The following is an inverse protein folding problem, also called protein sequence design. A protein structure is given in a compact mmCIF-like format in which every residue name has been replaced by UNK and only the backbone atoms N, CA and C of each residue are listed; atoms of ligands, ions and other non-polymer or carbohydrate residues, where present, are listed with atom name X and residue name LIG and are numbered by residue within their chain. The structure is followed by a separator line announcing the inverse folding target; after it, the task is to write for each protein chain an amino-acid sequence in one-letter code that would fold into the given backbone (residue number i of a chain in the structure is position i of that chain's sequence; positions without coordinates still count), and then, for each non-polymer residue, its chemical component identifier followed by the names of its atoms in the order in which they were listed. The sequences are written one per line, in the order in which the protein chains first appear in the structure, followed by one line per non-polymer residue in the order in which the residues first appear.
data_IF_104690818339
#
_entry.id   IF_104690818339
#
_cell.length_a   1.000
_cell.length_b   1.000
_cell.length_c   1.000
_cell.angle_alpha   90.00
_cell.angle_beta   90.00
_cell.angle_gamma   90.00
#
_symmetry.space_group_name_H-M   'P 1'
#
loop_
_entity.id
_entity.type
_entity.pdbx_description
1 polymer ?
#
# COMPACT_ATOMS: atom_id res chain seq x y z
N UNK A 1 32.22 67.53 -16.59
CA UNK A 1 32.70 66.18 -17.01
C UNK A 1 31.96 65.39 -15.69
N UNK A 2 30.58 64.71 -16.02
CA UNK A 2 29.77 64.07 -15.10
C UNK A 2 30.52 62.39 -14.32
N UNK A 3 31.34 61.93 -13.38
CA UNK A 3 31.44 60.99 -13.19
C UNK A 3 30.38 59.58 -13.39
N UNK A 4 30.43 58.88 -14.16
CA UNK A 4 29.75 57.47 -14.74
C UNK A 4 30.48 56.91 -13.49
N UNK A 5 29.82 56.58 -12.24
CA UNK A 5 30.04 55.55 -11.00
C UNK A 5 29.16 54.07 -11.73
N UNK A 6 29.81 53.14 -11.62
CA UNK A 6 29.27 51.87 -12.48
C UNK A 6 28.87 51.44 -11.26
N UNK A 7 26.87 51.20 -11.72
CA UNK A 7 26.38 50.39 -10.49
C UNK A 7 26.57 48.92 -10.30
N UNK A 8 27.21 48.80 -9.48
CA UNK A 8 27.60 47.40 -9.30
C UNK A 8 26.33 46.30 -8.46
N UNK A 9 25.53 46.05 -9.24
CA UNK A 9 24.17 45.37 -9.41
C UNK A 9 24.64 44.02 -8.67
N UNK A 10 25.15 43.20 -8.16
CA UNK A 10 25.65 42.33 -7.99
C UNK A 10 23.85 41.55 -7.24
N UNK A 11 22.89 41.21 -8.17
CA UNK A 11 22.33 40.47 -7.54
C UNK A 11 22.70 39.03 -7.75
N UNK A 12 22.53 38.87 -6.63
CA UNK A 12 22.45 37.31 -6.15
C UNK A 12 21.45 36.15 -7.06
N UNK A 13 22.29 35.14 -7.72
CA UNK A 13 20.74 34.53 -8.03
C UNK A 13 20.13 33.79 -6.79
N UNK A 14 19.27 34.05 -6.16
CA UNK A 14 18.27 33.51 -5.40
C UNK A 14 17.63 31.90 -5.77
N UNK A 15 18.34 30.99 -5.23
CA UNK A 15 17.85 29.54 -5.29
C UNK A 15 17.42 29.00 -4.33
N UNK A 16 16.70 27.73 -4.59
CA UNK A 16 15.84 27.31 -3.52
C UNK A 16 16.81 26.58 -2.69
N UNK A 17 16.59 26.15 -1.33
CA UNK A 17 17.72 25.60 -0.78
C UNK A 17 17.60 24.02 -0.68
N UNK A 18 18.48 23.10 -0.59
CA UNK A 18 18.83 22.11 -0.53
C UNK A 18 17.84 21.18 -0.08
N UNK A 19 17.08 19.93 -1.03
CA UNK A 19 16.29 18.76 -0.80
C UNK A 19 16.23 18.78 0.96
N UNK A 20 17.78 18.16 1.76
CA UNK A 20 17.74 18.72 3.52
C UNK A 20 17.43 19.57 3.91
N UNK A 21 17.43 20.69 3.55
CA UNK A 21 16.79 21.89 4.25
C UNK A 21 15.69 22.37 4.28
N UNK A 22 15.07 21.74 2.72
CA UNK A 22 13.53 22.08 2.54
C UNK A 22 12.82 21.11 3.35
N UNK A 23 13.32 19.73 3.65
CA UNK A 23 12.54 18.51 4.29
C UNK A 23 12.45 19.09 5.57
N UNK A 24 13.88 20.14 6.31
CA UNK A 24 13.90 20.30 7.74
C UNK A 24 13.11 21.46 7.93
N UNK A 25 12.66 22.15 6.85
CA UNK A 25 11.57 23.59 6.61
C UNK A 25 10.42 22.46 6.84
N UNK A 26 10.02 22.00 6.15
CA UNK A 26 8.47 20.88 5.94
C UNK A 26 8.33 20.64 7.45
N UNK A 27 9.32 19.91 7.80
CA UNK A 27 9.39 19.44 9.25
C UNK A 27 8.72 20.18 10.54
N UNK A 28 9.23 21.24 10.14
CA UNK A 28 9.20 22.86 11.36
C UNK A 28 7.66 23.02 11.08
N UNK A 29 7.52 23.38 9.17
CA UNK A 29 5.90 23.93 9.30
C UNK A 29 4.58 22.87 9.72
N UNK A 30 5.15 21.27 9.32
CA UNK A 30 4.02 20.52 9.75
C UNK A 30 3.21 20.96 11.62
N UNK A 31 3.82 21.90 12.16
CA UNK A 31 3.42 22.24 13.38
C UNK A 31 2.34 23.45 13.45
N UNK A 32 1.90 24.10 12.71
CA UNK A 32 1.19 25.27 12.63
C UNK A 32 0.75 25.86 10.52
N UNK A 33 -0.65 25.39 10.67
CA UNK A 33 -1.34 25.93 8.80
C UNK A 33 -0.39 26.84 8.63
N UNK A 34 -0.25 28.15 9.21
CA UNK A 34 0.37 29.95 9.23
C UNK A 34 1.98 29.20 8.68
N UNK A 35 2.96 28.76 9.34
CA UNK A 35 4.02 28.38 8.97
C UNK A 35 4.10 27.46 7.68
N UNK A 36 3.05 26.40 7.15
CA UNK A 36 2.86 26.17 6.37
C UNK A 36 2.30 26.68 5.05
N UNK A 37 1.85 27.58 5.25
CA UNK A 37 1.48 28.65 3.93
C UNK A 37 2.40 29.79 4.16
N UNK A 38 3.14 30.28 4.88
CA UNK A 38 4.59 31.21 4.93
C UNK A 38 5.54 30.42 3.88
N UNK A 39 5.31 28.76 4.11
CA UNK A 39 7.00 28.00 3.52
C UNK A 39 6.19 27.97 2.08
N UNK A 40 5.17 27.87 1.80
CA UNK A 40 4.73 27.86 0.59
C UNK A 40 4.59 29.26 -0.06
N UNK A 41 4.38 29.95 0.85
CA UNK A 41 4.91 32.00 -0.32
C UNK A 41 6.17 31.88 -0.42
N UNK A 42 7.21 31.62 0.51
CA UNK A 42 8.95 31.80 0.05
C UNK A 42 9.26 31.27 -1.18
N UNK A 43 8.40 29.91 -0.78
CA UNK A 43 9.04 29.28 -2.19
C UNK A 43 8.67 29.74 -3.55
N UNK A 44 7.34 29.77 -3.34
CA UNK A 44 7.23 30.93 -4.69
C UNK A 44 7.59 31.72 -4.96
N UNK A 45 7.61 32.73 -3.98
CA UNK A 45 8.38 34.04 -4.29
C UNK A 45 10.33 33.43 -5.22
N UNK A 46 11.34 32.70 -4.43
CA UNK A 46 12.55 32.15 -4.83
C UNK A 46 12.43 31.65 -6.39
N UNK A 47 11.16 30.88 -6.37
CA UNK A 47 10.85 30.31 -7.75
C UNK A 47 10.93 31.85 -8.80
N UNK A 48 9.60 32.43 -8.53
CA UNK A 48 9.13 33.36 -9.24
C UNK A 48 10.48 34.84 -9.46
N UNK A 49 11.51 34.80 -8.23
CA UNK A 49 12.48 35.93 -8.10
C UNK A 49 13.53 35.49 -8.68
N UNK A 50 13.97 34.36 -9.01
CA UNK A 50 15.41 33.95 -9.74
C UNK A 50 15.25 33.62 -10.91
N UNK A 51 16.27 34.32 -11.34
CA UNK A 51 16.95 33.82 -13.00
C UNK A 51 17.48 33.04 -13.44
N UNK A 52 17.71 31.88 -11.75
CA UNK A 52 18.48 30.33 -12.64
C UNK A 52 17.26 29.49 -13.16
N UNK A 53 16.69 29.71 -12.32
CA UNK A 53 14.53 29.00 -12.99
C UNK A 53 14.32 28.99 -14.44
N UNK A 54 14.47 30.79 -14.49
CA UNK A 54 13.65 31.28 -15.53
C UNK A 54 15.16 30.93 -16.70
N UNK A 55 16.12 30.98 -16.77
CA UNK A 55 17.13 30.93 -17.39
C UNK A 55 17.23 29.37 -17.97
N UNK A 56 16.59 28.40 -17.38
CA UNK A 56 16.60 26.70 -17.74
C UNK A 56 15.65 25.75 -17.36
N UNK A 57 15.10 25.48 -18.87
CA UNK A 57 13.80 25.37 -18.42
C UNK A 57 13.51 23.74 -18.11
N UNK A 58 14.46 23.12 -18.06
CA UNK A 58 15.07 21.94 -16.89
C UNK A 58 14.75 22.25 -15.17
N UNK A 59 15.98 23.35 -15.42
CA UNK A 59 15.43 23.79 -13.84
C UNK A 59 14.34 24.34 -13.34
N UNK A 60 13.50 24.59 -14.27
CA UNK A 60 12.42 25.57 -14.14
C UNK A 60 10.74 24.43 -14.05
N UNK A 61 11.48 23.16 -14.26
CA UNK A 61 10.30 21.76 -14.58
C UNK A 61 10.54 21.04 -12.99
N UNK A 62 11.44 20.84 -12.30
CA UNK A 62 12.22 21.07 -11.22
C UNK A 62 11.65 21.69 -10.21
N UNK A 63 11.92 23.09 -10.21
CA UNK A 63 11.03 23.69 -9.58
C UNK A 63 9.85 23.97 -9.16
N UNK A 64 8.72 23.54 -10.21
CA UNK A 64 7.41 23.68 -10.39
C UNK A 64 7.09 22.03 -9.41
N UNK A 65 7.79 21.38 -9.77
CA UNK A 65 7.45 19.89 -9.22
C UNK A 65 8.01 20.16 -7.77
N UNK A 66 8.68 20.91 -6.84
CA UNK A 66 9.10 21.31 -5.79
C UNK A 66 7.37 22.11 -5.54
N UNK A 67 7.45 22.75 -6.14
CA UNK A 67 6.34 23.81 -5.90
C UNK A 67 4.79 23.23 -5.65
N UNK A 68 4.46 22.03 -6.85
CA UNK A 68 3.68 21.43 -6.31
C UNK A 68 3.89 20.34 -5.28
N UNK A 69 4.88 19.74 -4.76
CA UNK A 69 4.90 19.34 -3.69
C UNK A 69 4.66 19.70 -2.04
N UNK A 70 5.02 20.98 -2.29
CA UNK A 70 4.60 22.04 -1.18
C UNK A 70 3.30 22.56 -1.14
N UNK A 71 2.78 22.79 -2.42
CA UNK A 71 1.21 23.18 -2.04
C UNK A 71 0.38 22.10 -1.59
N UNK A 72 0.85 20.79 -1.86
CA UNK A 72 0.09 19.21 -1.22
C UNK A 72 -0.13 19.26 0.05
N UNK A 73 1.62 19.78 0.19
CA UNK A 73 1.91 19.61 1.74
C UNK A 73 1.55 20.42 2.90
N UNK A 74 0.88 21.85 1.92
CA UNK A 74 0.25 22.84 2.94
C UNK A 74 -1.24 22.66 2.75
N UNK A 75 -1.68 22.13 1.95
CA UNK A 75 -3.38 21.74 2.03
C UNK A 75 -2.99 20.44 2.86
N UNK A 76 -2.12 19.42 3.06
CA UNK A 76 -2.27 18.24 4.20
C UNK A 76 -2.07 19.13 5.41
N UNK A 77 -0.99 20.22 6.00
CA UNK A 77 -0.96 20.29 7.36
C UNK A 77 -2.60 21.49 7.39
N UNK A 78 -3.29 22.23 6.26
CA UNK A 78 -4.26 22.57 6.65
C UNK A 78 -5.59 21.41 7.32
N UNK A 79 -5.35 20.33 6.74
CA UNK A 79 -6.78 19.57 6.68
C UNK A 79 -6.52 19.21 7.97
N UNK A 80 -5.18 19.00 8.72
CA UNK A 80 -4.82 18.10 9.37
C UNK A 80 -4.95 19.24 11.14
N UNK A 81 -4.93 20.48 10.91
CA UNK A 81 -5.26 21.68 11.79
C UNK A 81 -6.68 22.28 11.79
N UNK A 82 -7.44 21.91 10.44
CA UNK A 82 -9.28 22.05 10.27
C UNK A 82 -9.91 21.87 11.11
N UNK A 83 -10.38 22.25 12.26
CA UNK A 83 -10.77 22.22 13.06
C UNK A 83 -12.40 21.87 13.03
N UNK A 84 -13.13 21.70 12.48
CA UNK A 84 -14.29 21.28 11.95
C UNK A 84 -15.08 22.21 12.68
N UNK A 85 -15.35 21.48 14.01
CA UNK A 85 -16.26 20.86 15.48
C UNK A 85 -16.34 22.39 15.68
N UNK A 86 -17.63 23.13 16.15
CA UNK A 86 -18.02 24.05 16.97
C UNK A 86 -17.95 23.63 18.31
N UNK A 87 -16.42 23.94 18.86
CA UNK A 87 -15.98 23.44 20.08
C UNK A 87 -17.25 24.34 21.65
N UNK A 88 -17.05 25.49 21.21
CA UNK A 88 -18.32 26.25 21.88
C UNK A 88 -20.00 26.33 21.76
N UNK A 89 -20.61 24.73 20.83
CA UNK A 89 -21.64 24.18 20.87
C UNK A 89 -21.49 22.64 21.80
N UNK A 90 -20.37 22.24 22.31
CA UNK A 90 -19.94 21.54 23.17
C UNK A 90 -19.82 19.97 22.47
N UNK A 91 -19.18 20.05 21.08
CA UNK A 91 -18.76 19.12 20.12
C UNK A 91 -17.17 19.24 20.36
N UNK A 92 -16.69 18.32 20.42
CA UNK A 92 -15.41 17.24 20.70
C UNK A 92 -14.76 17.21 20.48
N UNK A 93 -13.57 18.00 19.59
CA UNK A 93 -12.40 18.13 18.82
C UNK A 93 -12.41 16.36 18.43
N UNK A 94 -12.04 15.93 17.67
CA UNK A 94 -11.51 14.97 16.87
C UNK A 94 -10.21 15.27 17.08
N UNK A 95 -10.01 14.16 18.05
CA UNK A 95 -8.34 13.79 18.66
C UNK A 95 -7.30 13.34 18.22
N UNK A 96 -7.88 12.39 16.72
CA UNK A 96 -7.00 12.06 16.00
C UNK A 96 -6.44 13.09 14.60
N UNK A 97 -5.17 13.38 14.54
CA UNK A 97 -4.90 14.55 13.35
C UNK A 97 -4.95 13.20 12.25
N UNK A 98 -4.49 12.24 12.56
CA UNK A 98 -4.96 11.55 11.28
C UNK A 98 -6.03 11.03 10.40
N UNK A 99 -7.43 10.87 11.15
CA UNK A 99 -8.60 10.84 11.00
C UNK A 99 -9.32 12.28 10.33
N UNK A 100 -8.66 13.61 11.34
CA UNK A 100 -8.83 14.79 10.53
C UNK A 100 -8.24 15.11 9.27
N UNK A 101 -6.87 14.53 9.06
CA UNK A 101 -6.34 15.25 7.51
C UNK A 101 -7.23 13.77 6.62
N UNK A 102 -7.79 12.69 6.86
CA UNK A 102 -8.69 11.77 5.78
C UNK A 102 -9.88 12.48 5.97
N UNK A 103 -10.83 13.31 6.92
CA UNK A 103 -11.95 14.16 6.34
C UNK A 103 -11.54 15.01 5.72
N UNK A 104 -10.38 15.93 5.64
CA UNK A 104 -10.41 16.71 4.94
C UNK A 104 -9.95 16.33 3.92
N UNK A 105 -9.05 15.52 3.16
CA UNK A 105 -9.57 14.37 1.86
C UNK A 105 -10.82 13.78 1.54
N UNK A 106 -11.19 13.36 1.94
CA UNK A 106 -12.53 13.23 1.30
C UNK A 106 -13.56 13.99 1.26
N UNK A 107 -13.81 15.29 2.14
CA UNK A 107 -14.73 16.05 1.31
C UNK A 107 -13.89 16.81 -0.02
N UNK A 108 -12.52 17.04 -0.38
CA UNK A 108 -12.30 17.17 -1.52
C UNK A 108 -12.29 16.26 -2.36
N UNK A 109 -12.36 14.59 -2.15
CA UNK A 109 -12.51 14.09 -3.46
C UNK A 109 -13.82 13.94 -3.49
N UNK A 110 -14.98 13.80 -2.47
CA UNK A 110 -16.35 14.29 -3.20
C UNK A 110 -17.22 15.26 -3.19
N UNK A 111 -15.93 16.48 -3.43
CA UNK A 111 -16.54 17.83 -4.36
C UNK A 111 -16.44 17.58 -5.62
N UNK A 112 -15.27 16.98 -5.63
CA UNK A 112 -14.41 16.56 -6.85
C UNK A 112 -15.76 15.59 -7.78
N UNK A 113 -16.03 14.80 -7.14
CA UNK A 113 -17.21 13.71 -7.87
C UNK A 113 -18.33 14.17 -7.85
N UNK A 114 -18.91 14.92 -6.76
CA UNK A 114 -20.44 15.65 -6.68
C UNK A 114 -20.76 16.42 -8.58
N UNK A 115 -19.14 16.68 -8.64
CA UNK A 115 -19.31 17.80 -10.25
C UNK A 115 -19.00 16.85 -11.19
N UNK A 116 -19.21 15.27 -11.46
CA UNK A 116 -19.06 14.32 -12.56
C UNK A 116 -20.68 13.96 -12.21
N UNK A 117 -21.56 13.49 -11.14
CA UNK A 117 -22.72 13.66 -11.26
C UNK A 117 -22.82 11.78 -12.20
N UNK A 118 -22.32 10.79 -11.36
CA UNK A 118 -22.22 9.61 -11.74
C UNK A 118 -23.36 9.06 -11.38
N UNK A 119 -24.50 8.24 -11.52
CA UNK A 119 -25.66 7.83 -11.34
C UNK A 119 -25.13 6.23 -10.66
N UNK A 120 -24.21 5.57 -10.94
CA UNK A 120 -23.74 4.38 -10.51
C UNK A 120 -22.25 4.19 -10.89
N UNK A 121 -21.84 3.43 -10.12
CA UNK A 121 -20.14 3.00 -10.27
C UNK A 121 -20.33 1.24 -9.83
N UNK A 122 -19.53 0.96 -10.30
CA UNK A 122 -19.28 -0.75 -10.08
C UNK A 122 -17.81 -0.28 -9.13
N UNK A 123 -17.80 -1.07 -8.15
CA UNK A 123 -16.66 -1.23 -7.63
C UNK A 123 -16.22 -2.88 -7.27
N UNK A 124 -14.90 -3.48 -8.18
CA UNK A 124 -14.78 -4.56 -8.04
C UNK A 124 -13.23 -4.51 -7.29
N UNK A 125 -13.25 -5.25 -6.62
CA UNK A 125 -12.11 -5.88 -5.52
C UNK A 125 -11.71 -7.40 -5.24
N UNK A 126 -10.80 -7.26 -5.21
CA UNK A 126 -9.99 -8.98 -5.37
C UNK A 126 -8.59 -8.73 -3.73
N UNK A 127 -8.70 -9.89 -2.96
CA UNK A 127 -7.85 -9.75 -2.04
C UNK A 127 -6.92 -11.35 -2.43
N UNK A 128 -5.76 -11.21 -2.24
CA UNK A 128 -4.97 -12.43 -2.67
C UNK A 128 -4.78 -13.32 -1.06
N UNK A 129 -4.09 -14.21 -0.78
CA UNK A 129 -3.65 -15.16 -0.06
C UNK A 129 -2.82 -14.67 1.05
N UNK A 130 -2.15 -13.45 0.48
CA UNK A 130 -0.83 -12.94 1.49
C UNK A 130 -1.61 -11.97 2.00
N UNK A 131 -2.94 -11.13 1.77
CA UNK A 131 -3.52 -10.38 2.28
C UNK A 131 -3.23 -8.84 1.34
N UNK A 132 -2.64 -8.79 0.25
CA UNK A 132 -2.63 -8.05 -1.14
C UNK A 132 -4.10 -7.34 -1.07
N UNK A 133 -4.64 -6.74 -1.32
CA UNK A 133 -5.69 -5.96 -2.02
C UNK A 133 -5.74 -5.18 -2.93
N UNK A 134 -6.11 -5.31 -3.85
CA UNK A 134 -6.49 -4.73 -5.39
C UNK A 134 -7.84 -4.61 -5.51
N UNK A 135 -8.17 -2.78 -5.80
CA UNK A 135 -9.76 -2.88 -6.36
C UNK A 135 -9.25 -1.84 -7.58
N UNK A 136 -10.44 -1.76 -8.26
CA UNK A 136 -10.66 -1.23 -10.11
C UNK A 136 -12.63 -0.64 -9.47
N UNK A 137 -12.28 0.24 -10.44
CA UNK A 137 -13.61 1.23 -10.97
C UNK A 137 -14.53 1.22 -12.13
N UNK A 138 -15.11 0.96 -12.29
CA UNK A 138 -15.97 0.92 -14.01
C UNK A 138 -17.40 1.25 -14.01
N UNK A 139 -17.54 1.73 -15.07
CA UNK A 139 -19.08 2.02 -15.43
C UNK A 139 -20.11 0.78 -15.57
N UNK A 140 -21.05 0.99 -14.59
CA UNK A 140 -21.86 0.07 -14.67
C UNK A 140 -22.24 -1.08 -15.83
N UNK A 141 -22.31 -2.09 -16.08
CA UNK A 141 -22.33 -3.18 -17.26
C UNK A 141 -21.46 -3.19 -18.53
N UNK A 142 -20.35 -2.25 -18.47
CA UNK A 142 -19.13 -2.63 -18.97
C UNK A 142 -17.83 -2.52 -18.08
N UNK A 143 -16.78 -3.04 -18.93
CA UNK A 143 -15.50 -3.38 -18.49
C UNK A 143 -14.48 -1.84 -18.72
N UNK A 144 -15.56 -0.70 -18.78
CA UNK A 144 -14.59 0.48 -19.29
C UNK A 144 -14.38 0.84 -18.18
N UNK A 145 -12.99 1.55 -17.99
CA UNK A 145 -12.45 2.09 -16.25
C UNK A 145 -13.05 3.23 -16.48
N UNK A 146 -12.61 3.90 -15.23
CA UNK A 146 -13.26 5.44 -15.15
C UNK A 146 -11.98 6.31 -15.28
N UNK A 147 -12.17 7.78 -15.38
CA UNK A 147 -11.35 8.71 -15.44
C UNK A 147 -10.37 8.57 -14.44
N UNK A 148 -9.15 8.36 -14.68
CA UNK A 148 -7.89 8.65 -13.59
C UNK A 148 -8.09 9.51 -12.78
N UNK A 149 -8.79 10.47 -12.67
CA UNK A 149 -9.10 11.98 -10.98
C UNK A 149 -10.68 11.16 -10.93
N UNK A 150 -11.33 10.12 -11.28
CA UNK A 150 -12.68 9.78 -11.00
C UNK A 150 -12.15 8.74 -9.78
N UNK A 151 -10.87 7.62 -10.13
CA UNK A 151 -10.52 6.45 -9.53
C UNK A 151 -9.89 7.29 -8.58
N UNK A 152 -8.70 8.28 -8.92
CA UNK A 152 -8.32 8.93 -7.59
C UNK A 152 -8.99 9.70 -6.29
N UNK A 153 -10.16 10.06 -6.90
CA UNK A 153 -11.10 10.76 -5.74
C UNK A 153 -11.73 9.41 -4.99
N UNK A 154 -12.51 8.30 -5.58
CA UNK A 154 -12.98 6.92 -4.97
C UNK A 154 -12.04 6.30 -4.27
N UNK A 155 -10.68 6.35 -4.00
CA UNK A 155 -9.42 5.77 -3.96
C UNK A 155 -9.26 7.06 -2.54
N UNK A 156 -9.57 8.05 -2.84
CA UNK A 156 -9.28 8.71 -1.65
C UNK A 156 -10.03 8.78 -0.45
N UNK A 157 -11.57 8.48 -0.80
CA UNK A 157 -13.00 8.56 -0.30
C UNK A 157 -12.82 7.35 0.73
N UNK A 158 -12.42 5.74 0.18
CA UNK A 158 -12.26 5.02 0.42
C UNK A 158 -11.09 4.79 1.49
N UNK A 159 -10.21 5.56 1.46
CA UNK A 159 -9.10 5.68 2.30
C UNK A 159 -9.72 6.17 3.65
N UNK A 160 -10.12 7.13 3.15
CA UNK A 160 -10.71 8.04 4.35
C UNK A 160 -11.83 7.40 5.10
N UNK A 161 -12.85 6.42 4.50
CA UNK A 161 -13.58 5.78 5.29
C UNK A 161 -12.59 4.87 6.17
N UNK A 162 -12.14 3.93 5.46
CA UNK A 162 -11.14 2.79 6.34
C UNK A 162 -10.42 3.76 7.45
N UNK A 163 -9.76 4.94 7.27
CA UNK A 163 -9.49 5.77 8.63
C UNK A 163 -10.33 6.50 9.38
N UNK A 164 -11.60 6.59 8.85
CA UNK A 164 -12.61 7.11 10.13
C UNK A 164 -13.27 6.04 11.07
N UNK A 165 -13.57 4.94 10.35
CA UNK A 165 -14.51 3.93 10.87
C UNK A 165 -13.24 2.82 11.97
N UNK A 166 -12.41 2.72 10.97
CA UNK A 166 -11.43 1.51 11.41
C UNK A 166 -10.00 1.84 11.72
N UNK A 167 -9.81 3.15 11.68
CA UNK A 167 -8.11 3.68 11.96
C UNK A 167 -7.62 2.95 11.12
N UNK A 168 -7.80 2.87 10.21
CA UNK A 168 -6.66 1.79 8.87
C UNK A 168 -6.05 2.57 7.88
N UNK A 169 -4.91 2.57 7.91
CA UNK A 169 -3.82 3.28 6.60
C UNK A 169 -3.56 1.61 5.85
N UNK A 170 -4.01 2.59 4.40
CA UNK A 170 -3.63 1.78 3.38
C UNK A 170 -1.91 1.86 3.17
N UNK A 171 -1.43 0.79 2.39
CA UNK A 171 -0.15 1.15 2.08
C UNK A 171 0.24 -0.19 0.92
N UNK A 172 0.52 0.21 -0.27
CA UNK A 172 0.98 -0.52 -1.19
C UNK A 172 0.01 -1.68 -1.27
N UNK A 173 -1.01 -1.73 -1.49
CA UNK A 173 -2.47 -2.93 -1.30
C UNK A 173 -2.55 -3.64 -0.23
N UNK A 174 -1.50 -3.09 1.21
CA UNK A 174 -1.99 -4.06 2.20
C UNK A 174 -2.39 -2.71 3.12
N UNK A 175 -3.09 -3.54 4.47
CA UNK A 175 -3.77 -2.61 5.34
C UNK A 175 -3.15 -2.58 6.57
N UNK A 176 -2.56 -1.72 7.34
CA UNK A 176 -1.97 -1.30 8.46
C UNK A 176 -2.80 -0.64 8.88
N UNK A 177 -3.26 -1.12 10.72
CA UNK A 177 -3.54 -0.22 12.16
C UNK A 177 -2.56 0.56 12.37
N UNK A 178 -3.29 1.90 12.29
CA UNK A 178 -2.67 3.26 12.43
C UNK A 178 -2.89 4.26 13.62
N UNK A 179 -1.67 4.89 14.43
CA UNK A 179 -2.11 5.41 15.63
C UNK A 179 -3.19 6.88 15.42
N UNK A 180 -3.08 7.59 16.19
CA UNK A 180 -3.72 9.01 16.45
C UNK A 180 -3.08 9.94 15.02
N UNK A 181 -1.83 9.64 14.79
CA UNK A 181 -0.70 10.71 13.90
C UNK A 181 -0.49 9.79 12.85
N UNK A 182 -1.20 8.67 12.07
CA UNK A 182 -1.12 8.05 11.03
C UNK A 182 -0.02 7.35 10.67
N UNK A 183 0.47 6.74 12.14
CA UNK A 183 1.90 6.02 11.82
C UNK A 183 1.62 4.57 12.22
N UNK A 184 2.15 3.46 10.75
CA UNK A 184 1.78 1.94 10.78
C UNK A 184 2.38 1.33 11.90
N UNK A 185 1.39 0.71 12.66
CA UNK A 185 1.39 -0.09 14.34
C UNK A 185 1.93 -1.58 13.28
N UNK A 186 0.52 -1.80 12.57
CA UNK A 186 0.67 -3.41 12.68
C UNK A 186 -0.01 -3.28 11.20
N UNK A 187 0.44 -4.55 10.35
CA UNK A 187 -0.16 -5.41 9.15
C UNK A 187 -1.52 -6.08 9.45
N UNK A 188 -2.32 -6.00 9.15
CA UNK A 188 -3.56 -6.60 9.37
C UNK A 188 -3.25 -8.30 8.60
N UNK A 189 -3.56 -9.22 9.46
CA UNK A 189 -3.89 -10.67 8.79
C UNK A 189 -4.92 -10.59 7.89
N UNK A 190 -4.88 -11.46 7.16
CA UNK A 190 -5.94 -11.16 5.98
C UNK A 190 -7.40 -11.91 6.74
N UNK A 191 -7.83 -12.47 7.34
CA UNK A 191 -9.04 -13.24 7.78
C UNK A 191 -9.90 -12.00 8.60
N UNK A 192 -9.08 -10.93 9.22
CA UNK A 192 -9.72 -10.00 9.69
C UNK A 192 -10.50 -8.57 8.35
N UNK A 193 -9.14 -8.56 7.15
CA UNK A 193 -9.75 -7.92 6.05
C UNK A 193 -10.86 -8.46 5.36
N UNK A 194 -10.86 -9.74 5.44
CA UNK A 194 -12.22 -10.40 4.46
C UNK A 194 -13.15 -9.72 5.22
N UNK A 195 -12.95 -10.26 6.38
CA UNK A 195 -14.76 -9.92 7.65
C UNK A 195 -14.85 -7.80 7.40
N UNK A 196 -13.64 -7.30 7.36
CA UNK A 196 -14.30 -6.24 7.29
C UNK A 196 -14.36 -5.89 5.77
N UNK A 197 -13.87 -6.59 4.93
CA UNK A 197 -14.70 -6.32 3.26
C UNK A 197 -15.99 -6.87 2.90
N UNK A 198 -16.39 -7.65 3.73
CA UNK A 198 -17.61 -8.73 3.84
C UNK A 198 -18.92 -7.62 3.91
N UNK A 199 -18.66 -6.91 5.38
CA UNK A 199 -19.95 -5.55 5.46
C UNK A 199 -19.52 -4.42 4.89
N UNK A 200 -18.38 -4.35 4.06
CA UNK A 200 -17.84 -2.79 3.70
C UNK A 200 -18.60 -2.53 2.78
N UNK A 201 -18.89 -3.11 1.43
CA UNK A 201 -19.78 -2.93 0.65
C UNK A 201 -20.83 -1.72 1.25
N UNK A 202 -21.62 -2.17 1.82
CA UNK A 202 -23.13 -1.67 2.58
C UNK A 202 -22.43 -0.04 3.37
N UNK A 203 -21.16 -0.35 4.23
CA UNK A 203 -21.01 0.47 5.30
C UNK A 203 -20.35 2.20 4.31
N UNK A 204 -19.35 1.48 3.13
CA UNK A 204 -18.70 2.13 2.20
C UNK A 204 -20.02 3.10 1.35
N UNK A 205 -20.76 2.44 0.88
CA UNK A 205 -21.72 3.34 0.32
C UNK A 205 -22.75 4.26 1.24
N UNK A 206 -23.05 3.86 2.62
CA UNK A 206 -23.65 4.52 3.59
C UNK A 206 -22.22 6.22 4.38
N UNK A 207 -21.25 5.59 3.89
CA UNK A 207 -20.05 6.76 4.39
C UNK A 207 -20.25 7.92 2.56
N UNK A 208 -20.55 7.22 1.37
CA UNK A 208 -20.64 7.86 0.83
C UNK A 208 -21.96 8.94 0.31
N UNK A 209 -22.73 8.32 0.72
CA UNK A 209 -24.36 9.18 1.07
C UNK A 209 -23.88 10.45 2.16
N UNK A 210 -23.63 10.17 3.47
CA UNK A 210 -22.96 10.82 4.18
C UNK A 210 -21.88 12.21 4.19
N UNK A 211 -20.87 11.95 2.84
CA UNK A 211 -20.13 12.23 2.10
C UNK A 211 -20.63 13.09 0.97
N UNK A 212 -21.98 13.40 1.41
CA UNK A 212 -23.06 14.15 -0.18
C UNK A 212 -22.91 13.69 -1.41
N UNK A 213 -22.11 12.81 -1.69
CA UNK A 213 -21.90 11.66 -3.10
C UNK A 213 -23.36 11.13 -3.03
N UNK A 214 -24.08 11.30 -3.79
CA UNK A 214 -25.24 10.43 -4.56
C UNK A 214 -25.25 9.22 -5.56
N UNK A 215 -24.21 8.97 -5.26
CA UNK A 215 -23.71 7.87 -6.68
C UNK A 215 -23.60 6.74 -5.56
N UNK A 216 -24.68 5.71 -6.83
CA UNK A 216 -24.96 4.25 -6.35
C UNK A 216 -23.78 2.88 -6.38
N UNK A 217 -23.03 2.49 -5.50
CA UNK A 217 -22.11 1.78 -5.27
C UNK A 217 -22.55 0.03 -5.68
N UNK A 218 -21.99 -0.26 -6.50
CA UNK A 218 -22.53 -2.02 -7.09
C UNK A 218 -21.34 -2.35 -6.75
N UNK A 219 -21.02 -3.54 -5.42
CA UNK A 219 -19.74 -4.07 -5.61
C UNK A 219 -19.90 -5.65 -6.13
N UNK A 220 -18.59 -5.72 -6.65
CA UNK A 220 -18.29 -6.96 -6.75
C UNK A 220 -16.89 -7.58 -6.65
N UNK A 221 -17.10 -8.92 -6.05
CA UNK A 221 -15.95 -9.86 -5.46
C UNK A 221 -15.25 -10.55 -6.64
N UNK A 222 -14.16 -10.23 -7.64
CA UNK A 222 -13.25 -10.61 -8.47
C UNK A 222 -12.02 -11.89 -7.78
N UNK A 223 -11.62 -12.41 -8.83
CA UNK A 223 -10.65 -13.57 -8.61
C UNK A 223 -9.15 -12.79 -8.30
N UNK A 224 -8.43 -12.45 -7.88
CA UNK A 224 -7.12 -12.23 -8.04
C UNK A 224 -6.15 -12.04 -9.09
N UNK A 225 -5.90 -10.88 -9.58
CA UNK A 225 -4.78 -10.77 -10.71
C UNK A 225 -3.65 -11.43 -10.08
N UNK A 226 -3.88 -12.65 -11.64
CA UNK A 226 -1.98 -13.32 -11.27
C UNK A 226 -2.20 -14.92 -10.43
N UNK A 227 -3.19 -14.93 -9.84
CA UNK A 227 -2.87 -16.03 -8.65
C UNK A 227 -3.15 -17.49 -9.16
N UNK A 228 -3.69 -17.01 -10.38
CA UNK A 228 -3.56 -18.69 -11.51
C UNK A 228 -1.99 -18.95 -11.75
N UNK A 229 -1.09 -17.77 -11.88
CA UNK A 229 0.09 -17.99 -12.28
C UNK A 229 0.77 -18.53 -11.51
N UNK A 230 0.53 -18.16 -10.53
CA UNK A 230 1.65 -18.26 -8.63
C UNK A 230 1.14 -19.50 -8.56
N UNK A 231 -0.34 -20.20 -8.21
CA UNK A 231 -1.10 -21.15 -7.93
C UNK A 231 -0.28 -22.54 -9.07
N UNK A 232 0.25 -22.36 -10.22
CA UNK A 232 0.71 -23.02 -11.10
C UNK A 232 2.10 -22.79 -10.85
N UNK A 233 2.53 -22.07 -10.40
CA UNK A 233 3.81 -22.30 -10.06
C UNK A 233 4.56 -22.77 -9.40
N UNK A 234 3.33 -22.83 -8.14
CA UNK A 234 3.51 -23.38 -6.83
C UNK A 234 3.66 -24.85 -6.68
N UNK A 235 2.44 -25.26 -7.40
CA UNK A 235 1.82 -26.47 -8.37
C UNK A 235 3.35 -27.16 -8.86
N UNK A 236 3.35 -26.60 -9.92
CA UNK A 236 5.08 -26.92 -10.71
C UNK A 236 6.35 -27.07 -9.53
N UNK A 237 6.13 -25.87 -8.78
CA UNK A 237 7.30 -26.52 -7.90
C UNK A 237 7.24 -27.28 -7.04
N UNK A 238 6.15 -27.59 -6.20
CA UNK A 238 5.34 -29.12 -5.46
C UNK A 238 6.14 -30.30 -6.52
N UNK A 239 5.59 -30.14 -7.35
CA UNK A 239 5.87 -31.47 -8.15
C UNK A 239 7.31 -31.73 -8.22
N UNK A 240 7.79 -31.02 -9.42
CA UNK A 240 9.19 -30.80 -9.04
C UNK A 240 9.90 -31.53 -8.17
N UNK A 241 9.52 -30.73 -6.82
CA UNK A 241 10.48 -31.08 -5.30
C UNK A 241 9.82 -33.01 -5.29
N UNK A 242 8.21 -33.34 -5.35
CA UNK A 242 8.43 -34.53 -5.25
C UNK A 242 9.04 -35.47 -6.10
N UNK A 243 9.15 -35.08 -7.44
CA UNK A 243 9.47 -35.70 -8.28
C UNK A 243 11.47 -36.03 -7.97
N UNK A 244 11.89 -34.88 -7.48
CA UNK A 244 13.03 -35.11 -7.19
C UNK A 244 13.37 -36.06 -6.03
N UNK A 245 12.79 -35.63 -4.86
CA UNK A 245 12.75 -36.66 -3.41
C UNK A 245 12.64 -38.53 -4.13
N UNK A 246 11.62 -38.39 -5.12
CA UNK A 246 10.55 -39.82 -5.73
C UNK A 246 12.34 -40.46 -6.29
N UNK A 247 13.14 -39.51 -7.23
CA UNK A 247 14.19 -39.99 -8.12
C UNK A 247 15.33 -40.12 -6.59
N UNK A 248 15.30 -39.43 -5.96
CA UNK A 248 16.57 -39.25 -4.88
C UNK A 248 16.49 -40.76 -4.08
N UNK A 249 15.13 -40.85 -3.53
CA UNK A 249 14.92 -42.49 -3.11
C UNK A 249 14.79 -43.63 -3.73
N UNK A 250 14.70 -43.73 -5.34
CA UNK A 250 14.68 -44.84 -5.65
C UNK A 250 16.42 -45.04 -6.05
N UNK A 251 17.18 -44.14 -6.62
CA UNK A 251 18.76 -43.77 -6.41
C UNK A 251 19.49 -44.44 -4.85
N UNK A 252 18.77 -43.91 -4.14
CA UNK A 252 19.18 -44.55 -2.62
C UNK A 252 19.09 -46.64 -3.09
N UNK A 253 17.77 -46.81 -3.09
CA UNK A 253 17.35 -48.06 -3.29
C UNK A 253 18.20 -48.96 -4.05
N UNK A 254 18.47 -48.13 -5.36
CA UNK A 254 19.81 -48.66 -6.35
C UNK A 254 21.01 -50.05 -5.54
N UNK A 255 21.39 -48.33 -4.84
CA UNK A 255 22.53 -48.30 -3.99
C UNK A 255 22.90 -49.40 -3.31
N UNK A 256 21.65 -49.77 -2.56
CA UNK A 256 21.59 -51.12 -1.67
C UNK A 256 21.62 -52.15 -2.53
N UNK A 257 21.04 -52.38 -3.60
CA UNK A 257 21.10 -53.38 -4.10
C UNK A 257 22.35 -53.87 -4.68
N UNK A 258 23.15 -53.13 -5.31
CA UNK A 258 24.36 -53.36 -5.30
C UNK A 258 25.39 -54.06 -4.35
N UNK A 259 25.23 -53.40 -3.34
CA UNK A 259 25.81 -53.69 -1.92
C UNK A 259 25.77 -54.87 -1.48
N UNK A 260 25.07 -55.97 -2.01
CA UNK A 260 24.88 -57.52 -1.23
C UNK A 260 25.06 -58.17 -2.45
N UNK A 261 25.52 -57.40 -3.15
CA UNK A 261 25.88 -58.84 -4.73
C UNK A 261 27.33 -59.38 -4.75
N UNK A 262 28.08 -58.85 -3.75
CA UNK A 262 29.86 -59.27 -3.39
C UNK A 262 29.95 -59.78 -2.08
N UNK A 263 30.14 -60.62 -2.07
CA UNK A 263 30.70 -61.17 -0.96
C UNK A 263 30.61 -63.04 -1.28
N UNK A 264 31.46 -63.48 -1.93
CA UNK A 264 31.77 -65.49 -2.07
C UNK A 264 32.43 -65.19 -0.90
N UNK A 265 32.35 -66.79 -0.01
CA UNK A 265 32.92 -67.71 0.98
C UNK A 265 34.61 -67.45 0.73
N UNK A 266 35.37 -67.83 1.78
CA UNK A 266 35.19 -69.56 2.11
C UNK A 266 35.32 -70.09 3.19
N UNK A 267 35.09 -71.48 3.88
CA UNK A 267 35.06 -72.76 4.80
C UNK A 267 35.70 -72.04 6.19
N UNK A 268 35.09 -73.14 6.76
CA UNK A 268 35.72 -74.39 7.78
C UNK A 268 34.96 -74.80 8.63
N UNK A 269 34.74 -76.19 8.50
CA UNK A 269 34.81 -77.30 10.24
C UNK A 269 33.91 -76.79 11.23
N UNK A 270 33.10 -77.62 11.47
CA UNK A 270 33.02 -78.36 12.73
C UNK A 270 31.60 -79.09 12.85
N UNK A 271 31.31 -80.41 12.78
CA UNK A 271 30.38 -80.81 13.87
C UNK A 271 31.01 -81.51 15.15
N UNK A 272 29.94 -82.38 15.81
CA UNK A 272 28.79 -82.56 15.66
C UNK A 272 27.62 -82.49 17.46
N UNK A 273 26.35 -82.18 16.99
CA UNK A 273 25.34 -83.58 17.79
C UNK A 273 24.22 -83.14 17.96
N UNK A 274 23.47 -84.02 17.49
CA UNK A 274 22.20 -84.45 17.74
C UNK A 274 21.18 -83.91 19.16
N UNK A 275 20.23 -83.88 18.74
CA UNK A 275 19.38 -84.13 19.21
C UNK A 275 17.63 -84.11 18.51
N UNK A 276 16.85 -85.23 18.31
CA UNK A 276 15.63 -84.99 18.21
C UNK A 276 14.90 -84.47 19.52
N UNK A 277 13.76 -83.43 19.48
CA UNK A 277 12.07 -84.44 20.14
C UNK A 277 11.40 -83.63 19.43
N UNK A 278 9.79 -84.18 18.52
CA UNK A 278 9.06 -84.32 18.33
C UNK A 278 7.91 -83.43 19.14
N UNK A 279 6.63 -82.66 18.36
CA UNK A 279 5.49 -82.38 19.26
C UNK A 279 4.91 -83.01 19.52
N UNK A 280 4.33 -82.54 20.78
CA UNK A 280 3.34 -83.48 21.30
C UNK A 280 1.94 -82.54 21.56
N UNK A 281 0.91 -82.63 21.36
CA UNK A 281 -0.28 -82.30 21.59
C UNK A 281 -0.87 -83.16 22.70
N UNK A 282 -2.13 -82.43 23.09
CA UNK A 282 -3.17 -82.98 23.63
C UNK A 282 -3.36 -83.43 25.12
N UNK A 283 -4.08 -82.55 25.46
CA UNK A 283 -4.37 -82.56 27.52
C UNK A 283 -5.03 -81.60 28.09
#
# INVERSE_FOLDING_TARGET
MSANAPSISITKDVTLPPKPELLKAMQNAEKSPELARYLRQRVHEIIENSRYYKKSPEAMAAAKEIEKAIDEFVQFVEYKFSQREQIWLGDLPETSSFKNMQTGIAEKAASNLADKNYEEIQFDFAISEEGHFVRGYAVPGTDEPLDEGTVESLDQLFNAWLAKKYQIATENGYFFNSDKEGSHIRKLPVEIMEQLLADSAKDFRDFLQESNVSTTLVTRQREYPGEQRLEEERIRAKTQKAIKELIETRKLDEVMEENIGTKSEPESDSEPKVQQESPGHVG
#
